data_IF_316111719654
#
_entry.id   IF_316111719654
#
_cell.length_a   1.000
_cell.length_b   1.000
_cell.length_c   1.000
_cell.angle_alpha   90.00
_cell.angle_beta   90.00
_cell.angle_gamma   90.00
#
_symmetry.space_group_name_H-M   'P 1'
#
loop_
_entity.id
_entity.type
_entity.pdbx_description
1 polymer ?
#
# COMPACT_ATOMS: atom_id res chain seq x y z
N UNK A 1 -5.36 -3.78 -15.11
CA UNK A 1 -4.88 -2.41 -14.42
C UNK A 1 -4.79 -3.15 -12.80
N UNK A 2 -4.03 -3.01 -12.01
CA UNK A 2 -4.05 -3.64 -10.90
C UNK A 2 -4.95 -2.62 -9.59
N UNK A 3 -5.89 -3.57 -9.09
CA UNK A 3 -6.66 -2.48 -8.35
C UNK A 3 -6.34 -2.94 -7.00
N UNK A 4 -5.28 -1.80 -6.25
CA UNK A 4 -5.33 -1.52 -4.68
C UNK A 4 -5.87 -1.18 -3.75
N UNK A 5 -6.22 -1.81 -2.54
CA UNK A 5 -6.60 -1.29 -1.55
C UNK A 5 -6.00 -1.07 -0.54
N UNK A 6 -6.21 0.76 -0.42
CA UNK A 6 -5.36 0.88 0.51
C UNK A 6 -6.39 1.69 1.70
N UNK A 7 -5.48 2.19 2.80
CA UNK A 7 -5.93 2.82 4.14
C UNK A 7 -5.00 4.09 4.54
N UNK A 8 -5.79 5.41 4.67
CA UNK A 8 -5.20 6.21 4.91
C UNK A 8 -5.17 6.18 6.30
N UNK A 9 -4.20 6.40 6.89
CA UNK A 9 -2.80 6.35 8.39
C UNK A 9 -3.66 7.31 9.10
N UNK A 10 -4.59 8.70 8.32
CA UNK A 10 -5.01 9.23 9.40
C UNK A 10 -6.51 9.26 9.94
N UNK A 11 -6.90 9.00 8.62
CA UNK A 11 -8.85 8.80 9.22
C UNK A 11 -9.30 7.24 8.74
N UNK A 12 -8.07 6.34 8.47
CA UNK A 12 -8.76 4.89 8.62
C UNK A 12 -9.71 4.88 7.40
N UNK A 13 -9.71 5.97 6.01
CA UNK A 13 -10.37 6.03 5.00
C UNK A 13 -9.78 4.16 4.20
N UNK A 14 -10.75 3.63 3.86
CA UNK A 14 -10.28 2.36 2.47
C UNK A 14 -10.63 2.98 1.62
N UNK A 15 -9.88 2.28 0.58
CA UNK A 15 -10.60 2.79 -1.03
C UNK A 15 -9.43 1.87 -2.12
N UNK A 16 -10.35 1.62 -3.46
CA UNK A 16 -9.49 0.95 -4.23
C UNK A 16 -9.20 2.18 -5.23
N UNK A 17 -7.55 1.88 -5.09
CA UNK A 17 -6.74 2.73 -5.99
C UNK A 17 -6.22 1.64 -7.08
N UNK A 18 -6.79 2.34 -8.44
CA UNK A 18 -6.35 1.73 -10.00
C UNK A 18 -5.24 2.53 -10.53
N UNK A 19 -3.81 1.56 -10.16
CA UNK A 19 -2.33 2.06 -11.12
C UNK A 19 -1.97 1.22 -11.96
N UNK A 20 -0.99 1.33 -12.85
CA UNK A 20 -0.04 0.43 -13.72
C UNK A 20 0.93 0.29 -12.77
N UNK A 21 0.97 0.25 -11.85
CA UNK A 21 2.23 0.47 -10.89
C UNK A 21 2.11 -0.79 -9.62
N UNK A 22 3.13 -1.58 -9.50
CA UNK A 22 3.20 -2.61 -8.41
C UNK A 22 3.49 -1.89 -7.21
N UNK A 23 2.76 -2.01 -6.24
CA UNK A 23 3.42 -0.81 -5.09
C UNK A 23 3.65 -2.01 -3.83
N UNK A 24 4.43 -3.37 -4.09
CA UNK A 24 4.59 -4.05 -3.54
C UNK A 24 6.23 -3.43 -3.30
N UNK A 25 6.75 -2.66 -4.52
CA UNK A 25 8.18 -2.26 -4.34
C UNK A 25 7.88 -0.91 -3.70
N UNK A 26 6.75 -0.37 -3.36
CA UNK A 26 7.10 0.78 -2.32
C UNK A 26 7.32 0.62 -0.97
N UNK A 27 7.17 -0.70 -0.55
CA UNK A 27 7.13 -1.57 0.67
C UNK A 27 6.03 -1.28 1.54
N UNK A 28 4.48 -1.35 -0.07
CA UNK A 28 3.50 -1.41 0.63
C UNK A 28 2.49 0.22 1.55
N UNK A 29 3.14 1.28 0.62
CA UNK A 29 3.07 2.75 1.42
C UNK A 29 2.75 3.14 0.44
N UNK A 30 1.79 4.18 0.23
CA UNK A 30 2.13 5.69 -0.80
C UNK A 30 1.32 7.14 -0.03
N UNK A 31 1.76 7.71 -0.89
CA UNK A 31 1.48 9.20 -0.47
C UNK A 31 0.39 10.34 -1.60
N UNK A 32 -0.59 9.97 -1.06
CA UNK A 32 -1.65 10.69 -1.88
C UNK A 32 -2.83 11.77 -1.14
N UNK A 33 -3.57 12.31 -1.82
CA UNK A 33 -4.85 13.11 -1.26
C UNK A 33 -6.12 12.14 -0.82
N UNK A 34 -5.93 11.83 0.54
CA UNK A 34 -7.39 11.75 1.02
C UNK A 34 -8.52 12.48 0.96
N UNK A 35 -9.80 11.93 0.06
CA UNK A 35 -10.83 12.74 0.17
C UNK A 35 -11.28 13.16 1.39
N UNK A 36 -11.43 12.24 2.73
CA UNK A 36 -12.00 12.44 3.85
C UNK A 36 -11.04 13.47 4.87
N UNK A 37 -10.08 13.71 4.39
CA UNK A 37 -9.26 14.46 5.49
C UNK A 37 -8.96 15.76 4.84
N UNK A 38 -9.01 16.00 3.14
CA UNK A 38 -8.89 16.91 2.66
C UNK A 38 -7.30 17.61 2.11
N UNK A 39 -6.34 16.74 2.40
CA UNK A 39 -4.81 16.81 3.08
C UNK A 39 -4.15 15.06 2.25
N UNK A 40 -2.90 15.82 1.66
CA UNK A 40 -2.13 14.70 1.40
C UNK A 40 -1.96 13.63 2.49
N UNK A 41 -1.93 12.31 3.05
CA UNK A 41 -1.55 11.62 3.29
C UNK A 41 -0.94 10.25 3.00
N UNK A 42 -0.11 9.60 4.01
CA UNK A 42 0.17 8.20 3.71
C UNK A 42 -0.57 7.50 3.95
N UNK A 43 -1.20 6.46 2.87
CA UNK A 43 -1.40 4.87 2.87
C UNK A 43 -1.02 4.03 2.81
N UNK A 44 -1.93 3.19 3.86
CA UNK A 44 -1.06 2.08 3.51
C UNK A 44 -1.96 0.78 2.63
N UNK A 45 -0.99 0.41 2.18
CA UNK A 45 -1.45 -1.10 1.17
C UNK A 45 -2.17 -2.14 1.95
N UNK A 46 -3.48 -2.72 1.89
CA UNK A 46 -3.85 -3.74 2.49
C UNK A 46 -4.31 -4.82 1.80
N UNK A 47 -3.91 -4.56 0.58
CA UNK A 47 -4.08 -5.52 -0.51
C UNK A 47 -4.41 -5.52 -1.54
N UNK A 48 -4.62 -6.39 -2.72
CA UNK A 48 -4.79 -6.03 -4.41
C UNK A 48 -5.21 -6.92 -4.96
N UNK A 49 -7.00 -6.67 -5.74
CA UNK A 49 -7.53 -7.84 -6.89
C UNK A 49 -6.12 -8.47 -7.92
N UNK A 50 -6.41 -9.97 -7.79
CA UNK A 50 -5.47 -10.74 -8.84
C UNK A 50 -6.31 -10.34 -9.83
N UNK A 51 -5.33 -9.59 -11.18
CA UNK A 51 -5.92 -8.95 -12.34
C UNK A 51 -5.89 -10.38 -12.96
N UNK A 52 -5.87 -11.47 -12.39
CA UNK A 52 -6.45 -12.64 -13.55
C UNK A 52 -7.68 -13.83 -13.06
N UNK A 53 -7.30 -13.95 -11.55
CA UNK A 53 -8.28 -14.39 -10.82
C UNK A 53 -9.79 -13.65 -10.15
N UNK A 54 -9.37 -12.46 -10.15
CA UNK A 54 -10.35 -11.70 -9.74
C UNK A 54 -10.53 -11.41 -8.13
N UNK A 55 -9.76 -12.30 -7.47
CA UNK A 55 -9.37 -12.45 -6.14
C UNK A 55 -8.65 -11.92 -5.35
N UNK A 56 -9.21 -10.58 -4.04
CA UNK A 56 -8.58 -10.18 -3.41
C UNK A 56 -6.85 -10.77 -2.01
N UNK A 57 -5.83 -10.54 -2.76
CA UNK A 57 -4.73 -11.12 -2.08
C UNK A 57 -4.39 -9.91 -1.01
N UNK A 58 -4.43 -10.81 -0.04
CA UNK A 58 -4.26 -9.62 1.56
C UNK A 58 -2.60 -9.61 1.65
N UNK A 59 -2.09 -8.55 1.98
CA UNK A 59 -0.47 -8.23 2.54
C UNK A 59 -0.72 -8.29 3.79
N UNK A 60 -0.14 -9.30 4.45
CA UNK A 60 0.40 -9.64 5.49
C UNK A 60 1.92 -8.78 6.20
N UNK A 61 1.58 -7.37 6.57
CA UNK A 61 3.06 -6.99 7.17
C UNK A 61 4.04 -7.51 7.76
N UNK A 62 4.35 -8.78 8.28
CA UNK A 62 5.16 -9.27 8.76
C UNK A 62 6.13 -9.62 8.44
N UNK A 63 6.51 -9.21 7.51
CA UNK A 63 7.49 -9.83 6.31
C UNK A 63 8.58 -7.97 6.48
N UNK A 64 8.65 -7.02 7.07
CA UNK A 64 9.10 -5.81 6.71
C UNK A 64 9.86 -5.53 7.66
N UNK A 65 10.76 -6.33 8.21
CA UNK A 65 11.83 -6.25 9.45
C UNK A 65 12.84 -7.89 8.76
N UNK A 66 13.98 -8.04 8.21
CA UNK A 66 14.94 -7.64 8.30
C UNK A 66 15.62 -7.76 6.82
N UNK A 67 16.53 -6.55 7.10
CA UNK A 67 18.08 -6.75 6.72
C UNK A 67 18.39 -5.28 6.01
N UNK A 68 19.61 -5.11 6.50
CA UNK A 68 20.81 -4.31 5.82
C UNK A 68 21.13 -3.09 6.45
N UNK A 69 20.97 -2.90 7.57
CA UNK A 69 22.46 -1.65 8.19
C UNK A 69 23.42 -2.86 8.57
N UNK A 70 24.27 -2.71 7.36
CA UNK A 70 26.00 -2.95 7.39
C UNK A 70 26.64 -1.59 7.38
N UNK A 71 27.08 -1.72 9.32
CA UNK A 71 28.39 -1.04 8.99
C UNK A 71 29.47 -0.45 8.44
N UNK A 72 29.64 0.44 7.90
CA UNK A 72 31.55 0.83 7.13
C UNK A 72 31.97 1.87 8.24
N UNK A 73 33.09 1.61 8.86
CA UNK A 73 33.82 2.74 9.65
C UNK A 73 34.27 3.45 8.23
#
# INVERSE_FOLDING_TARGET
>A
MTRWVIKCTQCGLERELDVGFDLSSLRYSVYLYCPRCRVNTTHRVLGYHDPYTGQYVQVNQTETSVEGVSEFD
#
